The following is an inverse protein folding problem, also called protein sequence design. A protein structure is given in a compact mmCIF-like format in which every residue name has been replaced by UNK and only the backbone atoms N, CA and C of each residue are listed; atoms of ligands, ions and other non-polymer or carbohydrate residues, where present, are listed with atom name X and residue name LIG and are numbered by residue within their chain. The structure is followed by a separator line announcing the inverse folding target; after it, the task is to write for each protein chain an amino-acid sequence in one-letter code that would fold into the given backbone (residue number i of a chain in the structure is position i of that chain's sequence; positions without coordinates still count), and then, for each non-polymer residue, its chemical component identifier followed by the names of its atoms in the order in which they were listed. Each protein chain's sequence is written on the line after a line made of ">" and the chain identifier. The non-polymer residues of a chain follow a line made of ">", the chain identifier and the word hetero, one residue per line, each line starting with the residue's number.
data_IF_306111609413
#
_entry.id   IF_306111609413
#
_cell.length_a   1.000
_cell.length_b   1.000
_cell.length_c   1.000
_cell.angle_alpha   90.00
_cell.angle_beta   90.00
_cell.angle_gamma   90.00
#
_symmetry.space_group_name_H-M   'P 1'
#
loop_
_entity.id
_entity.type
_entity.pdbx_description
1 polymer ?
#
# COMPACT_ATOMS: atom_id res chain seq x y z
N UNK A 1 34.69 -17.47 8.28
CA UNK A 1 33.95 -16.45 7.72
C UNK A 1 32.59 -16.55 7.87
N UNK A 2 31.87 -17.25 8.30
CA UNK A 2 30.46 -17.77 8.12
C UNK A 2 30.28 -17.54 10.13
N UNK A 3 31.40 -17.92 10.42
CA UNK A 3 31.06 -18.34 12.13
C UNK A 3 31.31 -16.31 12.56
N UNK A 4 31.89 -15.28 11.74
CA UNK A 4 31.94 -14.14 12.45
C UNK A 4 30.94 -13.53 11.80
N UNK A 5 30.00 -14.00 10.97
CA UNK A 5 28.65 -12.96 10.39
C UNK A 5 27.67 -13.27 11.54
N UNK A 6 27.25 -14.35 12.06
CA UNK A 6 26.61 -14.73 12.73
C UNK A 6 26.62 -14.17 14.17
N UNK A 7 28.20 -13.65 14.92
CA UNK A 7 28.31 -13.05 16.20
C UNK A 7 27.83 -11.78 16.00
N UNK A 8 27.62 -10.81 14.53
CA UNK A 8 27.55 -9.28 14.71
C UNK A 8 26.31 -9.32 14.39
N UNK A 9 25.67 -10.42 13.92
CA UNK A 9 23.81 -10.02 14.07
C UNK A 9 23.38 -10.08 15.17
N UNK A 10 23.70 -10.72 16.43
CA UNK A 10 23.31 -11.23 17.31
C UNK A 10 23.87 -10.02 18.32
N UNK A 11 24.65 -9.39 18.14
CA UNK A 11 25.30 -8.16 18.99
C UNK A 11 24.40 -6.43 18.70
N UNK A 12 23.76 -6.46 17.40
CA UNK A 12 23.03 -5.48 17.30
C UNK A 12 21.38 -5.57 17.67
N UNK A 13 20.65 -6.52 18.64
CA UNK A 13 19.79 -6.63 19.10
C UNK A 13 19.30 -6.63 20.42
N UNK A 14 20.96 -6.28 21.45
CA UNK A 14 20.82 -5.76 22.95
C UNK A 14 21.30 -4.14 23.44
N UNK A 15 21.36 -3.68 22.29
CA UNK A 15 21.58 -1.82 22.76
C UNK A 15 20.24 -0.74 22.25
N UNK A 16 19.33 -1.68 22.11
CA UNK A 16 17.81 -0.83 22.20
C UNK A 16 17.08 -1.01 23.76
N UNK A 17 17.67 -0.51 24.99
CA UNK A 17 16.74 -0.86 25.81
C UNK A 17 17.43 -0.01 27.07
N UNK A 18 16.77 1.11 27.30
CA UNK A 18 16.96 1.80 28.22
C UNK A 18 16.99 3.17 27.75
N UNK A 19 15.20 4.08 27.44
CA UNK A 19 15.34 5.15 27.40
C UNK A 19 14.22 5.72 29.11
N UNK A 20 15.13 6.26 29.70
CA UNK A 20 14.07 7.17 31.02
C UNK A 20 12.93 7.76 30.89
N UNK A 21 12.43 6.89 31.65
CA UNK A 21 10.99 7.75 32.00
C UNK A 21 11.22 9.51 32.77
N UNK A 22 10.95 10.15 31.91
CA UNK A 22 11.07 11.74 31.96
C UNK A 22 9.49 11.59 33.28
N UNK A 23 9.41 12.01 34.33
CA UNK A 23 8.65 12.31 35.11
C UNK A 23 7.70 13.41 34.48
N UNK A 24 6.54 13.34 34.23
CA UNK A 24 5.85 14.03 34.05
C UNK A 24 4.61 14.78 35.65
N UNK A 25 4.96 16.17 35.65
CA UNK A 25 4.53 16.69 36.46
C UNK A 25 2.78 16.61 36.21
N UNK A 26 2.02 16.53 37.29
CA UNK A 26 0.35 16.11 37.19
C UNK A 26 -0.01 17.24 37.65
N UNK A 27 -0.52 18.55 36.37
CA UNK A 27 -1.64 19.17 36.48
C UNK A 27 -2.57 18.89 37.25
N UNK A 28 -3.21 19.26 38.23
CA UNK A 28 -4.71 18.81 38.99
C UNK A 28 -5.73 19.82 38.56
N UNK A 29 -6.35 19.32 37.14
CA UNK A 29 -7.31 20.11 36.34
C UNK A 29 -8.97 19.39 37.48
N UNK A 30 -9.16 19.29 38.51
CA UNK A 30 -10.36 19.07 38.73
C UNK A 30 -11.32 20.36 39.72
N UNK A 31 -11.36 21.24 38.15
CA UNK A 31 -12.91 21.96 38.55
C UNK A 31 -13.38 22.28 37.27
N UNK A 32 -14.51 21.28 36.71
CA UNK A 32 -15.01 20.96 35.78
C UNK A 32 -16.42 22.00 36.67
N UNK A 33 -16.22 23.16 35.71
CA UNK A 33 -17.82 24.00 36.14
C UNK A 33 -19.13 22.73 35.63
N UNK A 34 -20.04 22.16 36.44
CA UNK A 34 -21.46 21.90 35.68
C UNK A 34 -22.15 22.41 34.98
N UNK A 35 -21.45 22.36 33.40
CA UNK A 35 -22.75 22.96 32.50
C UNK A 35 -24.22 22.17 32.50
N UNK A 36 -25.03 22.76 32.97
CA UNK A 36 -26.34 22.37 32.60
C UNK A 36 -27.04 21.61 31.55
N UNK A 37 -27.47 20.57 31.93
CA UNK A 37 -28.20 19.54 31.04
C UNK A 37 -29.47 20.30 30.39
N UNK A 38 -29.72 21.39 30.12
CA UNK A 38 -30.64 22.36 29.24
C UNK A 38 -30.34 22.47 27.88
N UNK A 39 -29.47 22.36 27.31
CA UNK A 39 -29.53 22.31 26.06
C UNK A 39 -30.36 20.76 25.14
N UNK A 40 -30.10 20.09 25.56
CA UNK A 40 -30.46 18.47 24.72
C UNK A 40 -31.90 18.58 24.67
N UNK A 41 -33.17 19.56 25.56
CA UNK A 41 -34.16 19.37 25.03
C UNK A 41 -34.81 20.05 23.65
N UNK A 42 -34.26 21.02 23.46
CA UNK A 42 -34.62 22.21 22.20
C UNK A 42 -34.54 21.70 20.70
N UNK A 43 -33.78 20.42 21.01
CA UNK A 43 -33.97 20.38 18.93
C UNK A 43 -34.44 18.40 18.98
N UNK A 44 -35.28 17.85 19.75
CA UNK A 44 -35.36 16.44 19.93
C UNK A 44 -36.53 16.32 18.75
N UNK A 45 -37.46 17.62 18.75
CA UNK A 45 -38.41 17.40 17.68
C UNK A 45 -37.84 18.16 15.97
N UNK A 46 -36.85 18.23 16.05
CA UNK A 46 -36.22 18.83 14.62
C UNK A 46 -35.52 17.44 13.70
N UNK A 47 -36.33 17.37 12.06
CA UNK A 47 -35.75 16.01 11.58
C UNK A 47 -35.04 16.53 10.52
N UNK A 48 -33.80 16.44 10.16
CA UNK A 48 -32.22 16.97 9.36
C UNK A 48 -32.56 16.16 8.38
N UNK A 49 -32.42 16.74 7.74
CA UNK A 49 -32.24 15.84 6.21
C UNK A 49 -30.53 15.90 5.71
N UNK A 50 -30.03 14.71 5.80
CA UNK A 50 -28.24 14.61 5.21
C UNK A 50 -29.05 14.00 4.13
N UNK A 51 -27.90 14.85 3.01
CA UNK A 51 -27.99 14.98 1.26
C UNK A 51 -26.39 13.48 1.46
N UNK A 52 -26.58 12.06 0.79
CA UNK A 52 -25.47 11.91 0.36
C UNK A 52 -25.73 10.96 -1.10
N UNK A 53 -24.43 10.53 -1.95
CA UNK A 53 -24.38 9.85 -2.89
C UNK A 53 -25.04 8.39 -2.79
N UNK A 54 -25.24 8.12 -3.75
CA UNK A 54 -25.88 6.30 -3.94
C UNK A 54 -24.76 5.05 -3.28
N UNK A 55 -23.54 5.80 -3.42
CA UNK A 55 -22.52 4.91 -2.97
C UNK A 55 -22.72 4.62 -1.68
N UNK A 56 -22.88 5.79 -0.68
CA UNK A 56 -23.31 6.32 0.77
C UNK A 56 -24.56 5.58 0.84
N UNK A 57 -25.60 5.31 0.53
CA UNK A 57 -26.48 5.32 0.92
C UNK A 57 -26.93 3.57 1.19
N UNK A 58 -26.10 2.97 0.42
CA UNK A 58 -25.89 1.63 0.79
C UNK A 58 -25.21 1.19 1.86
N UNK A 59 -25.93 1.68 2.77
CA UNK A 59 -25.04 1.51 4.07
C UNK A 59 -25.10 0.23 5.08
N UNK A 60 -25.85 -1.09 4.53
CA UNK A 60 -26.07 -2.35 4.73
C UNK A 60 -24.42 -3.03 4.22
N UNK A 61 -24.55 -3.81 4.73
CA UNK A 61 -23.35 -4.39 4.79
C UNK A 61 -23.06 -5.53 3.45
N UNK A 62 -22.46 -5.15 2.50
CA UNK A 62 -21.90 -5.27 1.48
C UNK A 62 -20.64 -5.25 1.57
N UNK A 63 -19.64 -6.38 2.12
CA UNK A 63 -18.39 -6.36 2.20
C UNK A 63 -17.51 -6.24 1.41
N UNK A 64 -17.87 -6.82 0.02
CA UNK A 64 -17.46 -6.17 -1.33
C UNK A 64 -17.12 -5.14 -2.27
N UNK A 65 -17.65 -3.98 -1.37
CA UNK A 65 -17.60 -2.84 -1.86
C UNK A 65 -16.67 -2.14 -1.44
N UNK A 66 -15.49 -1.81 -1.85
CA UNK A 66 -14.37 -0.77 -0.96
C UNK A 66 -15.01 0.33 -0.47
N UNK A 67 -15.52 1.10 -0.70
CA UNK A 67 -16.52 2.46 0.07
C UNK A 67 -17.04 2.34 1.35
N UNK A 68 -17.22 1.18 1.18
CA UNK A 68 -18.29 0.61 2.53
C UNK A 68 -18.03 1.12 3.82
N UNK A 69 -16.93 0.89 4.10
CA UNK A 69 -15.69 1.53 5.13
C UNK A 69 -15.84 3.09 5.66
N UNK A 70 -15.42 3.47 4.30
CA UNK A 70 -15.33 5.06 4.95
C UNK A 70 -16.90 5.72 4.64
N UNK A 71 -17.70 4.88 4.09
CA UNK A 71 -19.19 5.64 4.21
C UNK A 71 -19.93 5.82 5.66
N UNK A 72 -19.31 4.34 6.51
CA UNK A 72 -20.01 3.91 7.11
C UNK A 72 -19.36 4.57 8.50
N UNK A 73 -18.14 4.95 8.56
CA UNK A 73 -17.17 5.82 9.39
C UNK A 73 -18.02 7.48 9.61
N UNK A 74 -18.19 8.21 8.02
CA UNK A 74 -19.04 9.43 8.00
C UNK A 74 -19.87 9.05 8.47
N UNK A 75 -21.35 7.99 8.50
CA UNK A 75 -22.75 7.95 9.00
C UNK A 75 -22.58 8.13 10.50
N UNK A 76 -21.19 7.24 11.08
CA UNK A 76 -21.69 7.26 12.59
C UNK A 76 -20.99 8.09 13.29
N UNK A 77 -20.03 8.79 12.54
CA UNK A 77 -19.54 10.22 12.59
C UNK A 77 -21.25 11.13 13.16
N UNK A 78 -21.65 11.09 11.94
CA UNK A 78 -23.41 11.93 11.69
C UNK A 78 -24.05 11.74 12.76
N UNK A 79 -23.97 10.76 13.38
CA UNK A 79 -25.05 9.81 14.24
C UNK A 79 -24.54 10.16 15.64
N UNK A 80 -23.63 9.77 16.01
CA UNK A 80 -22.92 10.21 17.30
C UNK A 80 -23.33 11.42 17.87
N UNK A 81 -22.89 12.44 16.40
CA UNK A 81 -22.93 13.66 16.88
C UNK A 81 -24.67 14.31 16.96
N UNK A 82 -25.56 13.19 16.22
CA UNK A 82 -26.97 13.90 16.44
C UNK A 82 -27.53 13.53 17.85
N UNK A 83 -27.03 12.10 17.75
CA UNK A 83 -26.97 11.50 19.23
C UNK A 83 -26.77 12.60 20.15
N UNK A 84 -26.07 13.54 20.42
CA UNK A 84 -25.13 14.09 21.65
C UNK A 84 -25.96 15.36 21.29
N UNK A 85 -26.14 15.90 20.42
CA UNK A 85 -26.67 17.03 20.30
C UNK A 85 -28.44 16.87 20.78
N UNK A 86 -29.12 15.76 20.59
CA UNK A 86 -30.32 15.57 20.72
C UNK A 86 -31.42 16.18 19.46
N UNK A 87 -30.92 16.03 18.12
CA UNK A 87 -31.42 15.75 16.94
C UNK A 87 -31.95 14.76 15.77
N UNK A 88 -32.80 14.54 15.15
CA UNK A 88 -33.09 13.24 14.33
C UNK A 88 -32.53 13.83 13.11
N UNK A 89 -32.14 12.58 12.25
CA UNK A 89 -32.24 12.81 10.81
C UNK A 89 -32.59 12.09 10.16
N UNK A 90 -32.64 12.17 8.60
CA UNK A 90 -32.77 11.30 7.63
C UNK A 90 -32.00 11.24 6.42
N UNK A 91 -31.41 10.57 5.96
CA UNK A 91 -30.69 10.03 5.06
C UNK A 91 -31.61 9.97 3.77
N UNK A 92 -30.82 11.12 2.85
CA UNK A 92 -31.56 11.00 1.05
C UNK A 92 -30.47 11.06 0.14
N UNK A 93 -30.32 10.25 -1.01
CA UNK A 93 -29.67 9.64 -1.96
C UNK A 93 -29.91 10.91 -2.95
N UNK A 94 -28.12 11.63 -3.22
CA UNK A 94 -28.67 12.81 -4.39
C UNK A 94 -27.97 12.57 -5.16
N UNK A 95 -28.36 10.84 -5.73
CA UNK A 95 -27.63 10.36 -7.12
C UNK A 95 -26.00 10.25 -7.15
N UNK A 96 -25.05 11.23 -7.45
CA UNK A 96 -23.39 11.15 -7.14
C UNK A 96 -23.44 12.18 -6.97
N UNK A 97 -22.18 11.96 -6.51
CA UNK A 97 -21.12 12.56 -5.50
C UNK A 97 -21.23 14.27 -6.04
N UNK A 98 -21.15 14.58 -7.70
CA UNK A 98 -21.70 15.97 -7.47
C UNK A 98 -22.51 16.85 -7.68
N UNK A 99 -23.45 16.01 -7.14
CA UNK A 99 -25.33 16.27 -6.81
C UNK A 99 -25.32 16.73 -5.36
N UNK A 100 -24.24 16.27 -4.85
CA UNK A 100 -24.43 16.17 -3.33
C UNK A 100 -24.50 18.50 -2.83
N UNK A 101 -23.38 18.82 -3.13
CA UNK A 101 -22.97 20.33 -2.97
C UNK A 101 -24.46 21.13 -4.06
N UNK A 102 -25.06 21.19 -5.08
CA UNK A 102 -25.56 21.79 -5.76
C UNK A 102 -26.56 21.03 -4.36
N UNK A 103 -27.36 20.04 -4.17
CA UNK A 103 -28.44 19.80 -3.23
C UNK A 103 -28.42 20.36 -2.34
N UNK A 104 -27.12 20.65 -1.41
CA UNK A 104 -26.90 21.29 -0.15
C UNK A 104 -27.07 22.72 -0.63
N UNK A 105 -26.89 23.45 -1.50
CA UNK A 105 -26.54 24.94 -1.31
C UNK A 105 -28.33 25.41 -2.25
N UNK A 106 -28.79 24.88 -2.99
CA UNK A 106 -30.20 24.72 -2.97
C UNK A 106 -31.35 24.61 -2.05
N UNK A 107 -30.79 24.53 -0.62
CA UNK A 107 -31.38 24.17 0.39
C UNK A 107 -32.46 22.90 0.34
N UNK A 108 -32.23 21.84 -0.48
CA UNK A 108 -32.51 20.91 -0.99
C UNK A 108 -32.39 19.92 0.15
N UNK A 109 -31.55 19.49 0.81
CA UNK A 109 -31.44 18.85 2.28
C UNK A 109 -30.18 20.48 2.85
N UNK A 110 -30.61 19.74 4.42
CA UNK A 110 -29.72 20.82 5.22
C UNK A 110 -28.09 20.49 5.42
N UNK A 111 -27.84 19.10 4.87
CA UNK A 111 -26.32 18.76 5.06
C UNK A 111 -25.87 18.05 4.28
N UNK A 112 -24.65 17.93 3.91
CA UNK A 112 -24.09 17.01 2.86
C UNK A 112 -23.06 16.16 3.30
N UNK A 113 -22.87 14.85 2.75
CA UNK A 113 -21.59 14.18 3.54
C UNK A 113 -21.14 13.48 2.04
N UNK A 114 -19.49 13.16 2.38
CA UNK A 114 -19.01 12.18 1.69
C UNK A 114 -17.53 12.78 1.35
N UNK A 115 -17.14 12.89 2.59
CA UNK A 115 -15.71 13.49 3.24
C UNK A 115 -15.27 14.49 1.87
N UNK A 116 -16.40 15.69 1.96
CA UNK A 116 -15.86 16.77 1.49
C UNK A 116 -14.90 17.73 1.63
N UNK A 117 -14.38 18.37 1.11
CA UNK A 117 -13.20 18.67 1.61
C UNK A 117 -13.38 20.26 1.21
N UNK A 118 -12.73 21.19 2.48
CA UNK A 118 -13.18 22.30 2.68
C UNK A 118 -12.04 23.18 1.85
N UNK A 119 -12.88 23.65 1.04
CA UNK A 119 -12.11 24.78 0.11
C UNK A 119 -12.37 25.76 -0.16
N UNK A 120 -11.47 27.12 0.10
CA UNK A 120 -12.05 28.55 0.30
C UNK A 120 -13.50 28.58 -0.88
N UNK A 121 -13.10 28.41 -2.20
CA UNK A 121 -14.23 28.85 -3.44
C UNK A 121 -15.92 28.16 -2.58
N UNK A 122 -15.84 27.00 -2.29
CA UNK A 122 -16.83 26.20 -1.61
C UNK A 122 -17.61 27.08 -0.41
N UNK A 123 -16.62 28.07 0.12
CA UNK A 123 -16.49 28.43 1.74
C UNK A 123 -17.42 29.81 1.00
N UNK A 124 -17.02 30.38 0.25
CA UNK A 124 -16.96 31.58 -0.21
C UNK A 124 -18.75 31.96 -1.28
N UNK A 125 -18.95 30.47 -2.12
CA UNK A 125 -20.02 30.53 -2.92
C UNK A 125 -20.75 29.67 -3.01
N UNK A 126 -20.59 28.54 -1.97
CA UNK A 126 -21.17 27.47 -2.30
C UNK A 126 -22.38 27.08 -1.05
N UNK A 127 -21.53 26.77 0.01
CA UNK A 127 -21.59 25.94 1.39
C UNK A 127 -21.23 26.48 2.59
N UNK A 128 -21.81 26.55 3.63
CA UNK A 128 -20.46 26.29 5.09
C UNK A 128 -20.80 24.85 5.26
N UNK A 129 -19.40 24.76 6.48
CA UNK A 129 -18.89 24.08 7.22
C UNK A 129 -18.96 23.49 8.49
N UNK A 130 -19.55 22.07 8.77
CA UNK A 130 -19.33 22.28 10.20
C UNK A 130 -17.74 22.00 10.75
N UNK A 131 -17.41 21.52 11.45
CA UNK A 131 -16.00 21.58 12.48
C UNK A 131 -15.55 20.31 11.47
N UNK A 132 -14.17 20.39 11.44
CA UNK A 132 -13.58 19.06 10.47
C UNK A 132 -13.71 18.08 11.28
N UNK A 133 -14.45 16.77 10.80
CA UNK A 133 -14.12 15.72 11.44
C UNK A 133 -12.85 14.75 10.79
N UNK A 134 -12.59 14.85 9.87
CA UNK A 134 -11.40 13.94 9.11
C UNK A 134 -10.05 15.06 8.43
N UNK A 135 -9.16 14.48 8.68
CA UNK A 135 -7.64 14.76 7.90
C UNK A 135 -7.45 14.19 6.98
N UNK A 136 -7.15 14.44 5.68
CA UNK A 136 -6.61 13.66 4.38
C UNK A 136 -5.53 14.63 3.61
N UNK A 137 -5.54 14.21 2.45
CA UNK A 137 -4.77 14.99 1.42
C UNK A 137 -4.92 14.39 0.00
N UNK A 138 -4.82 15.12 -0.82
CA UNK A 138 -4.56 14.55 -2.63
C UNK A 138 -3.13 13.81 -2.40
N UNK A 139 -3.50 12.78 -3.31
CA UNK A 139 -2.41 11.40 -3.48
C UNK A 139 -2.40 11.64 -5.35
N UNK A 140 -1.47 11.01 -5.74
CA UNK A 140 -1.29 10.65 -6.76
C UNK A 140 -0.98 9.45 -6.76
N UNK A 141 -2.21 8.20 -7.72
CA UNK A 141 -1.93 7.11 -7.74
C UNK A 141 -1.28 7.34 -9.24
N UNK A 142 -0.22 6.23 -9.58
CA UNK A 142 0.14 5.56 -10.96
C UNK A 142 -0.68 4.56 -11.26
N UNK A 143 -1.12 4.04 -12.43
CA UNK A 143 -1.35 3.12 -13.44
C UNK A 143 -0.61 3.00 -14.42
N UNK A 144 -0.35 1.36 -14.10
CA UNK A 144 0.67 1.38 -15.53
C UNK A 144 0.36 0.00 -15.60
N UNK A 145 0.22 -0.32 -17.21
CA UNK A 145 0.07 -2.28 -17.59
C UNK A 145 1.17 -2.64 -17.11
N UNK A 146 0.88 -4.06 -16.32
CA UNK A 146 2.12 -4.92 -16.44
C UNK A 146 2.70 -5.18 -17.89
N UNK A 147 3.33 -4.78 -18.43
CA UNK A 147 3.96 -5.57 -19.19
C UNK A 147 5.46 -6.46 -18.66
N UNK A 148 5.92 -7.43 -19.49
CA UNK A 148 6.87 -8.26 -18.84
C UNK A 148 7.56 -7.69 -20.56
N UNK A 149 8.85 -6.95 -19.84
CA UNK A 149 9.88 -6.48 -20.19
C UNK A 149 11.66 -7.71 -20.52
N UNK A 150 10.75 -8.48 -21.60
CA UNK A 150 11.82 -9.58 -21.80
C UNK A 150 13.73 -8.88 -21.32
N UNK A 151 13.85 -7.63 -22.12
CA UNK A 151 14.94 -6.86 -22.01
C UNK A 151 15.36 -7.18 -20.44
N UNK A 152 14.51 -6.05 -20.09
CA UNK A 152 14.69 -6.05 -18.55
C UNK A 152 14.96 -7.06 -17.76
N UNK A 153 14.06 -8.43 -18.08
CA UNK A 153 14.58 -9.55 -17.46
C UNK A 153 15.96 -10.00 -18.13
N UNK A 154 16.31 -10.17 -18.98
CA UNK A 154 17.84 -10.90 -19.84
C UNK A 154 18.82 -9.72 -19.25
N UNK A 155 18.56 -8.56 -18.87
CA UNK A 155 19.47 -7.25 -18.26
C UNK A 155 20.47 -8.08 -16.41
N UNK A 156 19.59 -8.84 -15.99
CA UNK A 156 19.48 -9.31 -14.99
C UNK A 156 21.06 -10.37 -14.82
N UNK A 157 21.17 -11.08 -16.23
CA UNK A 157 22.27 -11.46 -16.63
C UNK A 157 23.56 -10.86 -16.87
N UNK A 158 23.59 -9.56 -17.02
CA UNK A 158 24.46 -8.50 -17.47
C UNK A 158 24.83 -7.96 -15.96
N UNK A 159 24.23 -8.23 -14.63
CA UNK A 159 24.64 -8.12 -13.36
C UNK A 159 25.60 -9.20 -13.29
N UNK A 160 27.02 -8.60 -12.14
CA UNK A 160 27.89 -9.54 -11.57
C UNK A 160 27.40 -10.53 -10.84
N UNK A 161 26.43 -10.43 -9.56
CA UNK A 161 25.81 -11.35 -9.46
C UNK A 161 25.31 -12.61 -9.28
N UNK A 162 24.85 -13.12 -10.54
CA UNK A 162 24.83 -14.58 -10.55
C UNK A 162 25.75 -15.21 -11.42
N UNK A 163 27.27 -14.17 -12.12
CA UNK A 163 27.92 -14.64 -12.44
C UNK A 163 29.17 -14.70 -11.19
N UNK A 164 29.10 -14.21 -9.65
CA UNK A 164 29.29 -14.63 -8.67
C UNK A 164 29.08 -16.10 -7.78
N UNK A 165 27.79 -15.86 -8.10
CA UNK A 165 27.17 -17.44 -7.10
C UNK A 165 27.79 -18.51 -8.23
N UNK A 166 27.53 -18.23 -9.50
CA UNK A 166 27.99 -19.57 -10.36
C UNK A 166 29.50 -19.42 -10.38
N UNK A 167 30.02 -18.62 -10.07
CA UNK A 167 31.66 -18.55 -9.87
C UNK A 167 32.01 -19.10 -8.84
N UNK A 168 31.63 -19.30 -7.40
CA UNK A 168 31.54 -20.34 -6.97
C UNK A 168 31.31 -21.48 -6.67
N UNK A 169 30.35 -21.53 -7.11
CA UNK A 169 29.66 -22.61 -7.68
C UNK A 169 30.97 -24.09 -8.79
N UNK A 170 31.19 -22.94 -9.75
CA UNK A 170 32.56 -23.72 -10.53
C UNK A 170 33.76 -24.24 -9.47
N UNK A 171 34.70 -23.00 -8.75
CA UNK A 171 35.30 -23.25 -7.35
C UNK A 171 35.34 -24.50 -6.83
N UNK A 172 33.81 -24.50 -6.21
CA UNK A 172 33.58 -25.92 -5.21
C UNK A 172 33.32 -27.21 -6.15
N UNK A 173 33.01 -27.28 -7.05
CA UNK A 173 32.87 -28.18 -8.00
C UNK A 173 34.90 -28.85 -8.23
N UNK A 174 35.17 -27.41 -8.62
CA UNK A 174 36.68 -28.37 -8.84
C UNK A 174 37.51 -28.33 -7.76
N UNK A 175 37.58 -27.88 -6.58
CA UNK A 175 38.35 -28.52 -5.32
C UNK A 175 37.21 -29.92 -4.90
N UNK A 176 36.18 -29.96 -5.53
CA UNK A 176 35.45 -31.38 -4.95
C UNK A 176 36.28 -32.72 -5.72
N UNK A 177 36.47 -32.19 -7.25
CA UNK A 177 36.90 -33.03 -8.02
C UNK A 177 38.63 -32.90 -7.36
N UNK A 178 39.42 -32.30 -7.52
CA UNK A 178 40.78 -32.37 -6.73
C UNK A 178 40.65 -33.55 -5.48
N UNK A 179 40.00 -33.65 -4.50
CA UNK A 179 39.32 -34.39 -3.27
C UNK A 179 39.16 -35.56 -3.90
N UNK A 180 38.35 -35.81 -4.27
CA UNK A 180 37.91 -37.46 -4.95
C UNK A 180 39.18 -37.31 -5.66
N UNK A 181 39.72 -36.61 -6.44
CA UNK A 181 41.22 -37.28 -7.26
C UNK A 181 42.27 -38.03 -6.61
N UNK A 182 42.44 -37.02 -5.38
CA UNK A 182 43.56 -37.44 -4.71
C UNK A 182 43.42 -38.70 -3.89
N UNK A 183 41.81 -38.77 -3.15
CA UNK A 183 41.54 -40.34 -2.67
C UNK A 183 41.68 -41.54 -3.33
N UNK A 184 40.88 -41.33 -4.36
CA UNK A 184 40.83 -42.45 -5.62
C UNK A 184 41.77 -42.74 -6.42
N UNK A 185 43.15 -42.11 -6.67
CA UNK A 185 44.05 -42.50 -7.47
C UNK A 185 44.97 -43.47 -7.46
N UNK A 186 44.65 -43.49 -6.57
CA UNK A 186 46.10 -45.01 -5.47
C UNK A 186 44.85 -46.28 -5.76
N UNK A 187 43.82 -46.15 -6.02
CA UNK A 187 43.14 -47.11 -5.90
C UNK A 187 43.26 -48.70 -7.06
N UNK A 188 43.66 -49.31 -6.50
CA UNK A 188 43.91 -51.25 -7.46
C UNK A 188 42.66 -51.23 -7.76
N UNK A 189 41.95 -51.33 -8.62
CA UNK A 189 40.14 -51.73 -9.10
C UNK A 189 39.99 -51.79 -10.72
N UNK A 190 39.56 -52.69 -10.62
CA UNK A 190 39.58 -53.25 -12.51
C UNK A 190 38.49 -52.45 -12.70
N UNK A 191 37.65 -51.34 -12.03
CA UNK A 191 37.20 -50.41 -12.61
C UNK A 191 37.07 -48.99 -12.26
N UNK A 192 38.00 -48.02 -12.15
CA UNK A 192 38.75 -47.18 -11.48
C UNK A 192 37.90 -46.13 -11.81
N UNK A 193 37.20 -45.32 -10.66
CA UNK A 193 36.09 -43.87 -11.02
C UNK A 193 36.65 -42.89 -11.50
N UNK A 194 37.82 -42.40 -11.21
CA UNK A 194 38.53 -41.75 -11.61
C UNK A 194 40.50 -41.97 -12.29
N UNK A 195 40.52 -41.56 -13.20
CA UNK A 195 41.83 -41.91 -13.90
C UNK A 195 43.08 -42.05 -12.62
N UNK A 196 44.06 -42.54 -12.98
CA UNK A 196 45.56 -42.02 -11.68
C UNK A 196 46.00 -41.36 -12.33
N UNK A 197 46.25 -40.59 -13.71
CA UNK A 197 46.51 -39.44 -14.55
C UNK A 197 46.02 -38.36 -13.78
N UNK A 198 46.98 -36.92 -13.86
CA UNK A 198 46.00 -35.94 -13.72
C UNK A 198 45.01 -35.22 -14.10
N UNK A 199 45.35 -35.30 -15.33
CA UNK A 199 44.27 -34.23 -16.15
C UNK A 199 43.06 -34.95 -16.27
N UNK A 200 43.50 -36.00 -16.67
CA UNK A 200 42.37 -37.23 -17.04
C UNK A 200 41.38 -37.51 -15.45
N UNK A 201 42.24 -37.74 -14.78
CA UNK A 201 41.40 -37.71 -13.40
C UNK A 201 40.95 -36.57 -12.66
N UNK A 202 41.42 -35.54 -12.87
CA UNK A 202 40.17 -34.05 -12.30
C UNK A 202 39.45 -34.18 -13.59
N UNK A 203 39.11 -33.64 -14.65
CA UNK A 203 37.99 -33.85 -15.37
C UNK A 203 37.15 -34.68 -15.50
N UNK A 204 37.53 -36.21 -14.99
CA UNK A 204 36.54 -37.71 -14.81
C UNK A 204 35.51 -36.66 -13.21
N UNK A 205 36.68 -36.41 -12.00
CA UNK A 205 36.18 -36.23 -11.43
C UNK A 205 35.52 -34.40 -10.74
N UNK A 206 35.79 -33.53 -12.10
CA UNK A 206 35.01 -32.38 -11.88
C UNK A 206 33.41 -32.56 -12.84
N UNK A 207 32.93 -33.67 -13.63
CA UNK A 207 31.95 -34.14 -14.37
C UNK A 207 31.34 -35.09 -13.17
N UNK A 208 31.68 -35.94 -12.24
CA UNK A 208 31.38 -36.84 -11.25
C UNK A 208 30.99 -35.39 -10.51
N UNK A 209 31.49 -34.35 -9.63
CA UNK A 209 30.78 -33.23 -9.17
C UNK A 209 29.72 -32.76 -9.80
N UNK A 210 29.81 -32.18 -10.87
CA UNK A 210 28.94 -31.27 -11.75
C UNK A 210 27.77 -31.99 -11.65
N UNK A 211 27.73 -33.57 -12.15
CA UNK A 211 26.85 -34.70 -11.95
C UNK A 211 25.65 -34.54 -10.82
N UNK A 212 26.50 -34.54 -9.41
CA UNK A 212 25.96 -34.47 -8.30
C UNK A 212 25.18 -33.53 -7.97
N UNK A 213 25.96 -31.99 -8.57
CA UNK A 213 24.95 -31.12 -8.17
C UNK A 213 24.16 -30.90 -9.38
N UNK A 214 24.32 -30.86 -10.70
CA UNK A 214 22.97 -31.01 -11.29
C UNK A 214 21.97 -32.27 -11.81
N UNK A 215 22.13 -33.10 -10.50
CA UNK A 215 21.63 -34.04 -10.60
C UNK A 215 21.54 -35.46 -12.40
N UNK A 216 22.37 -35.02 -12.56
CA UNK A 216 22.96 -35.71 -14.05
C UNK A 216 23.21 -36.85 -13.83
N UNK A 217 22.43 -38.06 -14.57
CA UNK A 217 22.61 -39.66 -14.23
C UNK A 217 24.43 -39.19 -14.85
N UNK A 218 25.37 -39.67 -14.01
CA UNK A 218 26.94 -40.09 -14.49
C UNK A 218 26.96 -41.25 -13.20
N UNK A 219 28.51 -42.13 -14.20
CA UNK A 219 29.07 -42.90 -13.08
C UNK A 219 28.47 -42.73 -11.58
N UNK A 220 27.73 -43.44 -11.62
CA UNK A 220 27.59 -43.66 -9.50
C UNK A 220 29.27 -43.92 -8.48
N UNK A 221 29.04 -43.21 -7.60
CA UNK A 221 30.01 -42.38 -6.95
C UNK A 221 29.34 -44.00 -5.91
N UNK A 222 28.98 -45.40 -6.39
CA UNK A 222 28.70 -46.22 -5.14
C UNK A 222 30.06 -47.03 -5.38
N UNK A 223 30.79 -47.35 -6.75
CA UNK A 223 31.81 -47.93 -6.57
C UNK A 223 32.70 -47.48 -5.54
N UNK A 224 33.22 -46.12 -5.50
CA UNK A 224 33.90 -45.16 -4.87
C UNK A 224 34.53 -45.64 -2.90
N UNK A 225 35.83 -45.05 -2.96
CA UNK A 225 35.80 -45.64 -1.37
C UNK A 225 34.93 -45.32 -0.26
N UNK A 226 34.56 -45.66 0.95
CA UNK A 226 33.41 -44.85 1.82
C UNK A 226 33.62 -43.93 1.90
N UNK A 227 34.94 -43.49 2.38
CA UNK A 227 35.09 -41.96 2.54
C UNK A 227 34.50 -40.91 1.53
N UNK A 228 34.71 -41.57 0.12
CA UNK A 228 34.58 -40.82 -0.99
C UNK A 228 33.10 -40.41 -1.20
N UNK A 229 32.29 -41.46 -0.75
CA UNK A 229 30.76 -41.88 -0.47
C UNK A 229 30.20 -40.89 0.62
N UNK A 230 30.68 -40.67 1.60
CA UNK A 230 30.66 -39.79 2.98
C UNK A 230 30.71 -38.47 2.91
N UNK A 231 31.56 -37.94 1.78
CA UNK A 231 32.15 -36.58 1.40
C UNK A 231 30.81 -36.15 0.64
N UNK A 232 30.81 -36.82 -0.11
CA UNK A 232 29.69 -36.82 -1.29
C UNK A 232 28.35 -36.06 -0.59
N UNK A 233 27.30 -36.67 0.27
CA UNK A 233 26.62 -36.11 1.04
C UNK A 233 26.66 -34.41 1.49
N UNK A 234 28.04 -34.19 2.16
CA UNK A 234 27.51 -32.46 2.82
C UNK A 234 28.08 -31.93 1.24
N UNK A 235 28.55 -32.33 0.13
CA UNK A 235 29.34 -31.53 -0.84
C UNK A 235 27.67 -31.44 -1.69
N UNK A 236 27.12 -32.04 -1.92
CA UNK A 236 26.07 -32.00 -2.62
C UNK A 236 25.09 -31.30 -2.01
N UNK A 237 24.72 -31.42 -0.66
CA UNK A 237 23.80 -30.80 0.00
C UNK A 237 24.01 -28.78 0.19
N UNK A 238 25.93 -29.00 0.05
CA UNK A 238 25.81 -27.30 0.00
C UNK A 238 25.71 -27.00 -1.90
N UNK A 239 25.83 -27.90 -2.05
CA UNK A 239 25.45 -27.68 -4.15
C UNK A 239 23.50 -26.81 -3.91
N UNK A 240 23.49 -28.13 -3.38
CA UNK A 240 21.59 -27.83 -3.37
C UNK A 240 21.25 -26.09 -2.68
N UNK A 241 21.70 -25.93 -1.72
CA UNK A 241 22.13 -24.76 -1.28
C UNK A 241 22.50 -23.60 -2.22
N UNK A 242 23.94 -23.73 -2.40
CA UNK A 242 23.59 -22.56 -3.18
C UNK A 242 23.26 -22.55 -5.16
N UNK A 243 22.65 -23.40 -5.38
CA UNK A 243 21.62 -23.16 -6.51
C UNK A 243 20.43 -22.89 -5.94
N UNK A 244 20.04 -23.08 -5.09
CA UNK A 244 18.75 -22.72 -4.40
C UNK A 244 18.55 -20.82 -3.63
N UNK A 245 20.26 -20.51 -3.95
CA UNK A 245 19.91 -19.11 -3.38
C UNK A 245 20.28 -18.31 -5.12
N UNK A 246 20.98 -19.13 -6.17
CA UNK A 246 20.71 -18.43 -7.27
C UNK A 246 19.82 -18.33 -8.02
N UNK A 247 18.33 -19.20 -7.85
CA UNK A 247 17.11 -19.88 -8.28
C UNK A 247 16.69 -18.36 -7.23
N UNK A 248 16.60 -18.48 -6.25
CA UNK A 248 15.64 -17.28 -4.96
C UNK A 248 16.38 -15.68 -5.79
N UNK A 249 17.83 -15.47 -6.11
CA UNK A 249 18.35 -14.23 -6.61
C UNK A 249 17.51 -13.83 -8.01
N UNK A 250 17.50 -15.01 -8.83
CA UNK A 250 17.24 -14.46 -10.37
C UNK A 250 15.71 -14.20 -10.12
N UNK A 251 14.71 -15.20 -9.10
CA UNK A 251 13.16 -15.35 -9.28
C UNK A 251 13.18 -13.38 -8.62
N UNK A 252 14.13 -13.17 -7.64
CA UNK A 252 13.37 -12.31 -6.51
C UNK A 252 13.82 -10.60 -7.46
N UNK A 253 15.13 -10.90 -8.54
CA UNK A 253 15.22 -10.04 -9.63
C UNK A 253 14.09 -9.86 -10.80
N UNK A 254 13.89 -11.46 -11.13
CA UNK A 254 12.48 -10.92 -12.02
C UNK A 254 11.44 -10.22 -11.52
N UNK A 255 11.28 -10.63 -10.19
CA UNK A 255 9.94 -9.73 -9.35
C UNK A 255 10.03 -8.58 -9.75
N UNK A 256 11.62 -7.95 -9.07
CA UNK A 256 11.97 -6.63 -8.65
C UNK A 256 11.56 -6.35 -10.36
N UNK A 257 11.76 -6.13 -11.43
CA UNK A 257 11.93 -6.00 -12.33
C UNK A 257 10.18 -5.85 -13.10
N UNK A 258 9.60 -6.95 -12.80
CA UNK A 258 8.09 -6.65 -13.18
C UNK A 258 7.58 -6.14 -12.10
N UNK A 259 7.89 -5.91 -10.95
CA UNK A 259 6.98 -4.82 -10.19
C UNK A 259 7.81 -3.49 -9.55
N UNK A 260 8.84 -2.99 -10.39
CA UNK A 260 9.35 -2.02 -10.50
C UNK A 260 8.81 -1.22 -11.00
N UNK A 261 8.27 -0.31 -9.54
CA UNK A 261 7.34 0.76 -9.74
C UNK A 261 8.92 1.67 -10.70
N UNK A 262 7.98 2.16 -11.75
CA UNK A 262 9.20 2.99 -12.74
C UNK A 262 9.42 4.49 -11.72
N UNK A 263 10.08 4.46 -11.06
CA UNK A 263 10.64 5.94 -10.49
C UNK A 263 10.37 7.07 -11.53
N UNK A 264 9.48 7.48 -11.71
CA UNK A 264 9.26 8.60 -12.99
C UNK A 264 8.96 9.80 -11.71
N UNK A 265 9.86 10.63 -12.02
CA UNK A 265 10.17 11.63 -11.24
C UNK A 265 8.45 12.60 -11.23
N UNK A 266 8.21 13.77 -10.16
CA UNK A 266 7.01 13.74 -10.43
C UNK A 266 6.97 15.32 -11.55
N UNK A 267 7.80 15.87 -11.95
CA UNK A 267 7.75 16.54 -12.94
C UNK A 267 7.69 16.06 -14.01
N UNK A 268 8.49 14.66 -14.15
CA UNK A 268 7.94 14.36 -15.40
C UNK A 268 6.38 14.07 -15.44
N UNK A 269 5.90 13.77 -14.35
CA UNK A 269 4.45 12.97 -14.39
C UNK A 269 3.72 14.28 -14.33
N UNK A 270 3.98 15.32 -14.08
CA UNK A 270 3.23 16.64 -14.11
C UNK A 270 2.79 16.87 -15.54
N UNK A 271 4.46 16.75 -16.09
CA UNK A 271 4.17 17.27 -17.69
C UNK A 271 3.89 16.44 -18.59
N UNK A 272 3.79 15.01 -18.52
CA UNK A 272 3.70 13.88 -19.80
C UNK A 272 2.92 12.99 -19.24
N UNK A 273 2.73 12.68 -18.29
CA UNK A 273 1.44 11.64 -17.94
C UNK A 273 0.14 12.18 -17.55
N UNK A 274 -1.16 11.89 -18.35
CA UNK A 274 -2.59 11.75 -18.36
C UNK A 274 -3.23 11.53 -17.11
N UNK A 275 -3.89 13.06 -16.21
CA UNK A 275 -4.30 12.82 -15.11
C UNK A 275 -5.50 12.60 -14.90
N UNK A 276 -6.02 11.04 -14.64
CA UNK A 276 -7.77 11.84 -14.60
C UNK A 276 -8.15 12.07 -13.26
N UNK A 277 -8.95 12.89 -12.98
CA UNK A 277 -9.85 13.43 -12.12
C UNK A 277 -11.36 13.29 -11.78
N UNK A 278 -11.62 13.67 -11.08
CA UNK A 278 -13.22 13.35 -10.66
C UNK A 278 -14.25 14.83 -11.09
N UNK A 279 -14.93 14.68 -11.91
CA UNK A 279 -15.43 16.32 -12.16
C UNK A 279 -15.70 16.63 -10.84
N UNK A 280 -15.91 18.02 -10.77
CA UNK A 280 -16.26 18.94 -9.44
C UNK A 280 -15.71 18.48 -8.08
N UNK A 281 -14.71 17.36 -8.42
CA UNK A 281 -14.04 17.18 -7.19
C UNK A 281 -13.31 18.58 -6.75
N UNK A 282 -12.11 18.39 -5.52
CA UNK A 282 -11.04 19.26 -4.87
C UNK A 282 -10.18 18.67 -6.07
N UNK A 283 -10.02 17.64 -6.34
CA UNK A 283 -8.54 17.10 -7.54
C UNK A 283 -8.65 18.02 -8.41
N UNK A 284 -9.57 18.67 -8.96
CA UNK A 284 -9.80 18.63 -10.53
C UNK A 284 -9.21 20.13 -10.27
N UNK A 285 -9.88 21.08 -9.40
CA UNK A 285 -8.68 22.44 -9.22
C UNK A 285 -7.36 22.07 -8.52
N UNK A 286 -7.00 21.07 -7.65
CA UNK A 286 -5.85 20.85 -7.31
C UNK A 286 -4.80 20.59 -8.29
N UNK A 287 -5.04 19.46 -9.10
CA UNK A 287 -4.54 19.40 -10.15
C UNK A 287 -4.06 20.77 -11.46
N UNK A 288 -5.04 21.43 -11.42
CA UNK A 288 -5.20 22.94 -11.82
C UNK A 288 -4.07 23.64 -11.26
N UNK A 289 -3.96 23.44 -9.85
CA UNK A 289 -3.24 24.61 -9.18
C UNK A 289 -1.82 24.23 -9.38
N UNK A 290 -1.59 22.41 -9.03
CA UNK A 290 -0.39 22.02 -9.32
C UNK A 290 -0.02 21.94 -10.51
N UNK A 291 -0.49 22.90 -11.64
CA UNK A 291 0.03 22.69 -12.91
C UNK A 291 0.64 21.10 -13.77
N UNK A 292 -0.69 19.91 -13.63
CA UNK A 292 -0.27 18.79 -14.43
C UNK A 292 -1.05 19.61 -15.98
N UNK A 293 -0.13 19.23 -16.87
CA UNK A 293 -0.40 19.65 -17.89
C UNK A 293 -1.20 18.98 -18.72
N UNK A 294 -1.75 17.65 -18.50
CA UNK A 294 -2.81 16.64 -19.12
C UNK A 294 -3.61 16.38 -18.42
N UNK A 295 -4.90 16.89 -17.66
CA UNK A 295 -5.89 17.13 -16.89
C UNK A 295 -6.89 16.49 -17.41
N UNK A 296 -7.74 15.00 -17.70
CA UNK A 296 -8.90 14.51 -17.69
C UNK A 296 -10.09 14.98 -17.09
N UNK A 297 -11.20 15.52 -17.54
CA UNK A 297 -12.34 15.28 -16.62
C UNK A 297 -13.05 14.56 -17.14
N UNK A 298 -13.24 13.32 -16.94
CA UNK A 298 -14.57 12.91 -17.51
C UNK A 298 -16.07 12.94 -17.17
N UNK A 299 -16.61 13.06 -17.55
CA UNK A 299 -18.52 12.69 -17.41
C UNK A 299 -18.60 11.31 -16.32
N UNK A 300 -18.05 10.10 -17.38
CA UNK A 300 -17.73 8.57 -16.35
C UNK A 300 -16.29 8.63 -15.81
N UNK A 301 -16.13 8.83 -14.78
CA UNK A 301 -14.67 8.65 -14.41
C UNK A 301 -14.56 7.11 -14.52
N UNK A 302 -15.46 6.26 -13.64
CA UNK A 302 -15.13 4.66 -13.76
C UNK A 302 -14.97 4.02 -15.28
N UNK A 303 -15.99 4.80 -16.29
CA UNK A 303 -15.71 4.18 -17.28
C UNK A 303 -14.55 4.60 -18.08
N UNK A 304 -14.09 5.75 -17.69
CA UNK A 304 -13.28 6.62 -18.53
C UNK A 304 -11.34 5.63 -17.88
N UNK A 305 -11.29 5.14 -16.64
CA UNK A 305 -10.56 4.62 -16.00
C UNK A 305 -10.54 3.27 -16.67
N UNK A 306 -11.70 2.49 -16.52
CA UNK A 306 -11.47 0.78 -17.46
C UNK A 306 -11.15 1.12 -18.88
N UNK A 307 -11.06 2.48 -19.81
CA UNK A 307 -10.65 2.29 -20.69
C UNK A 307 -9.30 2.53 -21.55
N UNK A 308 -8.89 3.40 -20.25
CA UNK A 308 -6.98 3.84 -20.08
C UNK A 308 -6.93 2.43 -19.75
N UNK A 309 -7.34 1.45 -18.83
CA UNK A 309 -6.27 0.13 -18.56
C UNK A 309 -6.36 -0.67 -19.80
N UNK A 310 -7.50 -0.78 -20.52
CA UNK A 310 -8.16 -1.61 -21.69
C UNK A 310 -7.05 -1.12 -22.70
N UNK A 311 -7.28 -0.28 -22.90
CA UNK A 311 -5.71 0.51 -24.00
C UNK A 311 -4.47 0.36 -23.87
N UNK A 312 -3.90 -0.05 -22.08
CA UNK A 312 -2.60 -0.57 -21.51
C UNK A 312 -1.63 0.69 -21.63
N UNK A 313 -2.54 1.90 -21.05
CA UNK A 313 -1.75 3.54 -21.29
C UNK A 313 -1.48 3.42 -19.88
N UNK A 314 -0.12 4.20 -19.73
CA UNK A 314 -0.06 5.07 -18.67
C UNK A 314 -0.73 6.47 -18.24
N UNK A 315 -1.33 6.16 -16.88
CA UNK A 315 -2.05 7.68 -16.55
C UNK A 315 -2.17 7.33 -14.98
N UNK A 316 -2.09 8.57 -14.53
CA UNK A 316 -2.16 9.16 -13.21
C UNK A 316 -3.85 9.26 -13.01
N UNK A 317 -3.88 9.13 -11.23
CA UNK A 317 -5.44 9.94 -10.28
C UNK A 317 -4.85 10.57 -9.58
N UNK A 318 -5.11 11.55 -9.76
CA UNK A 318 -5.56 12.04 -8.43
C UNK A 318 -6.70 12.36 -7.40
N UNK A 319 -6.54 11.76 -6.71
CA UNK A 319 -8.04 11.98 -5.31
C UNK A 319 -7.53 12.01 -4.34
N UNK A 320 -8.64 11.74 -3.23
CA UNK A 320 -8.39 11.60 -1.64
C UNK A 320 -7.26 10.53 -1.36
N UNK A 321 -6.69 10.96 -0.89
CA UNK A 321 -5.97 9.96 0.07
C UNK A 321 -6.52 8.49 0.49
N UNK A 322 -7.80 8.30 0.65
CA UNK A 322 -8.27 6.53 1.21
C UNK A 322 -9.06 6.14 -0.17
N UNK A 323 -9.51 6.94 -1.29
CA UNK A 323 -10.22 7.12 -2.19
C UNK A 323 -8.95 6.58 -3.12
N UNK A 324 -7.46 7.21 -3.43
CA UNK A 324 -6.38 6.45 -3.93
C UNK A 324 -5.82 5.09 -3.71
N UNK A 325 -5.60 5.13 -2.51
CA UNK A 325 -5.34 3.63 -1.40
C UNK A 325 -6.84 2.17 -1.99
N UNK A 326 -7.69 2.70 -1.65
CA UNK A 326 -8.83 1.55 -2.37
C UNK A 326 -8.55 1.30 -3.94
N UNK A 327 -8.65 2.54 -4.89
CA UNK A 327 -8.44 2.45 -6.34
C UNK A 327 -7.16 1.59 -6.44
N UNK A 328 -5.81 2.13 -5.36
CA UNK A 328 -4.98 0.90 -5.82
C UNK A 328 -5.40 -0.80 -5.12
N UNK A 329 -5.77 -0.80 -4.46
CA UNK A 329 -5.94 -2.26 -3.82
C UNK A 329 -7.35 -2.86 -5.26
N UNK A 330 -8.28 -2.38 -5.53
CA UNK A 330 -8.93 -2.69 -6.12
C UNK A 330 -8.54 -2.70 -7.79
N UNK A 331 -7.65 -2.19 -8.53
CA UNK A 331 -7.18 -1.93 -9.70
C UNK A 331 -6.18 -3.14 -9.71
N UNK A 332 -5.50 -3.12 -9.00
CA UNK A 332 -4.41 -4.65 -8.51
C UNK A 332 -5.32 -5.81 -8.81
N UNK A 333 -6.24 -6.18 -7.82
CA UNK A 333 -6.92 -7.26 -7.71
C UNK A 333 -8.20 -7.37 -8.75
N UNK A 334 -8.57 -6.10 -9.79
CA UNK A 334 -9.44 -7.04 -10.81
C UNK A 334 -9.14 -6.45 -12.63
N UNK A 335 -7.55 -5.81 -12.31
CA UNK A 335 -6.94 -6.02 -13.69
C UNK A 335 -5.34 -6.21 -13.61
N UNK A 336 -4.87 -6.64 -15.11
CA UNK A 336 -3.99 -6.38 -15.09
C UNK A 336 -2.76 -5.35 -15.07
N UNK A 337 -2.77 -4.47 -14.02
CA UNK A 337 -1.99 -3.35 -13.75
C UNK A 337 -1.07 -3.50 -12.63
N UNK A 338 -0.38 -2.39 -12.73
CA UNK A 338 0.44 -2.00 -11.32
C UNK A 338 0.31 -0.78 -11.40
N UNK A 339 -1.10 -0.32 -9.91
CA UNK A 339 -1.23 0.87 -9.63
C UNK A 339 -0.52 0.82 -8.03
N UNK A 340 -0.03 2.11 -8.45
CA UNK A 340 1.15 2.34 -6.81
C UNK A 340 1.09 3.82 -6.55
N UNK A 341 1.38 4.21 -5.21
CA UNK A 341 0.98 5.30 -5.01
C UNK A 341 2.88 6.21 -5.29
N UNK A 342 2.54 6.93 -6.08
CA UNK A 342 3.65 7.77 -6.52
C UNK A 342 4.00 8.54 -5.40
N UNK A 343 3.21 10.01 -5.29
CA UNK A 343 2.67 10.79 -4.22
C UNK A 343 1.77 10.90 -2.97
N UNK A 344 2.20 10.55 -1.78
CA UNK A 344 1.47 10.13 -0.91
C UNK A 344 0.54 11.75 -0.63
N UNK A 345 0.98 13.05 -0.01
CA UNK A 345 0.58 13.76 0.10
C UNK A 345 1.06 15.04 -0.90
N UNK A 346 -0.05 14.94 -1.69
CA UNK A 346 0.69 16.52 -2.86
C UNK A 346 -0.41 17.33 -1.61
N UNK A 347 -1.25 17.19 -1.15
CA UNK A 347 -2.14 18.34 -0.15
C UNK A 347 -2.08 18.11 1.36
N UNK A 348 -2.79 18.89 2.09
CA UNK A 348 -3.28 18.66 3.12
C UNK A 348 -4.33 19.13 2.80
N UNK A 349 -5.96 18.51 3.42
CA UNK A 349 -7.24 19.13 3.55
C UNK A 349 -7.80 18.50 4.70
N UNK A 350 -8.61 19.22 4.85
CA UNK A 350 -9.76 19.18 5.95
C UNK A 350 -10.99 18.84 5.46
N UNK A 351 -12.00 17.42 5.92
CA UNK A 351 -13.15 17.30 5.25
C UNK A 351 -13.87 17.28 6.09
N UNK A 352 -15.38 17.79 5.50
CA UNK A 352 -16.39 18.11 6.74
C UNK A 352 -17.69 18.29 6.04
N UNK A 353 -18.36 17.89 7.48
CA UNK A 353 -20.02 17.86 6.69
C UNK A 353 -20.16 19.66 5.75
N UNK A 354 -21.07 18.90 4.81
CA UNK A 354 -21.39 20.39 4.00
C UNK A 354 -22.96 21.22 4.37
N UNK A 355 -22.47 22.27 5.05
CA UNK A 355 -24.27 22.67 5.04
C UNK A 355 -24.81 24.13 4.66
N UNK A 356 -25.89 23.69 4.49
CA UNK A 356 -26.61 24.90 3.43
C UNK A 356 -26.14 26.18 4.66
N UNK A 357 -26.20 27.23 3.64
CA UNK A 357 -25.99 29.09 4.21
C UNK A 357 -26.93 29.47 4.91
N UNK A 358 -28.32 29.52 4.34
CA UNK A 358 -29.60 29.72 4.70
C UNK A 358 -30.10 29.62 5.98
N UNK A 359 -29.61 27.66 6.10
CA UNK A 359 -30.25 26.80 7.47
C UNK A 359 -28.95 27.18 8.48
N UNK A 360 -27.52 27.57 7.93
CA UNK A 360 -26.91 27.79 8.97
C UNK A 360 -26.93 28.97 9.39
N UNK A 361 -27.47 30.53 8.94
CA UNK A 361 -27.66 31.26 8.92
C UNK A 361 -29.16 31.56 10.25
N UNK A 362 -30.03 30.85 9.84
CA UNK A 362 -31.29 30.41 10.57
C UNK A 362 -31.70 29.84 11.60
N UNK A 363 -30.19 29.12 12.21
CA UNK A 363 -30.61 27.86 12.65
C UNK A 363 -28.63 28.40 14.10
N UNK A 364 -28.29 29.52 14.16
CA UNK A 364 -27.09 29.63 15.25
C UNK A 364 -26.54 28.29 16.04
N UNK A 365 -27.43 28.64 16.69
CA UNK A 365 -27.41 27.76 18.05
C UNK A 365 -27.47 26.38 17.61
N UNK A 366 -28.24 25.53 17.26
CA UNK A 366 -27.91 24.05 16.49
C UNK A 366 -26.64 24.26 15.65
N UNK A 367 -26.55 24.94 14.80
CA UNK A 367 -24.88 24.99 14.24
C UNK A 367 -23.69 24.73 15.67
N UNK A 368 -23.83 25.98 16.60
CA UNK A 368 -22.83 26.09 17.97
C UNK A 368 -22.86 24.81 18.45
N UNK A 369 -23.87 24.09 18.55
CA UNK A 369 -24.10 22.67 19.38
C UNK A 369 -23.33 21.55 18.84
N UNK A 370 -23.73 21.48 17.80
CA UNK A 370 -23.06 20.43 16.30
C UNK A 370 -21.62 20.51 16.23
N UNK A 371 -21.19 21.65 16.18
CA UNK A 371 -19.49 22.19 15.98
C UNK A 371 -18.72 21.84 17.46
N UNK A 372 -19.43 21.90 18.68
CA UNK A 372 -19.28 21.52 19.62
C UNK A 372 -19.54 20.56 20.45
N UNK A 373 -20.28 19.32 20.08
CA UNK A 373 -20.20 18.20 20.19
C UNK A 373 -19.15 17.05 19.55
N UNK A 374 -19.00 17.83 18.16
CA UNK A 374 -17.81 17.30 17.03
C UNK A 374 -16.41 17.47 17.69
N UNK A 375 -16.31 18.62 18.23
CA UNK A 375 -15.28 19.00 19.20
C UNK A 375 -14.83 18.25 20.39
N UNK A 376 -15.94 18.06 20.81
CA UNK A 376 -16.13 17.29 22.03
C UNK A 376 -15.97 15.95 21.65
N UNK A 377 -16.31 15.39 20.71
CA UNK A 377 -15.68 13.88 19.99
C UNK A 377 -14.68 13.70 19.45
N UNK A 378 -13.66 14.67 19.38
CA UNK A 378 -12.14 14.63 19.46
C UNK A 378 -11.29 14.48 20.67
N UNK A 379 -11.64 15.46 21.56
CA UNK A 379 -11.38 15.42 23.12
C UNK A 379 -11.40 14.27 23.49
N UNK A 380 -12.70 13.48 23.65
CA UNK A 380 -13.12 12.16 24.06
C UNK A 380 -12.36 10.78 23.68
N UNK A 381 -12.03 11.24 22.21
CA UNK A 381 -11.43 10.30 21.37
C UNK A 381 -12.18 8.99 20.20
N UNK A 382 -13.30 9.41 20.63
CA UNK A 382 -15.07 9.14 20.04
C UNK A 382 -14.59 9.10 18.29
N UNK A 383 -14.21 10.30 17.91
CA UNK A 383 -13.56 9.97 16.10
C UNK A 383 -12.61 9.14 15.91
N UNK A 384 -11.46 9.49 16.73
CA UNK A 384 -10.46 8.04 17.06
C UNK A 384 -10.88 7.15 16.58
N UNK A 385 -11.75 6.26 17.58
CA UNK A 385 -12.38 5.07 17.61
C UNK A 385 -12.82 4.16 16.22
N UNK A 386 -13.81 5.53 15.77
CA UNK A 386 -14.76 5.74 14.75
C UNK A 386 -13.74 4.98 13.55
N UNK A 387 -12.87 5.93 13.42
CA UNK A 387 -11.58 5.83 12.20
C UNK A 387 -10.96 4.45 12.47
N UNK A 388 -10.67 3.92 13.87
CA UNK A 388 -9.77 2.83 14.19
C UNK A 388 -10.56 1.40 13.59
N UNK A 389 -11.75 1.64 13.66
CA UNK A 389 -13.11 0.75 13.42
C UNK A 389 -13.04 0.70 12.14
N UNK A 390 -13.08 1.36 11.34
CA UNK A 390 -13.70 1.63 9.69
C UNK A 390 -12.54 1.66 8.70
N UNK A 391 -11.68 2.52 9.25
CA UNK A 391 -10.55 2.74 8.30
C UNK A 391 -9.15 2.03 8.44
N UNK A 392 -8.74 2.32 9.67
CA UNK A 392 -7.64 1.67 9.82
C UNK A 392 -7.33 0.01 10.08
N UNK A 393 -8.05 -0.77 9.08
CA UNK A 393 -7.59 -2.11 8.97
C UNK A 393 -6.84 -2.57 8.19
#
# INVERSE_FOLDING_TARGET
>A
LVVITLAVAMGILLTFGKATASQSETVDLTTTPDVNNSSAENFSNTELILGSSKSYTDIYPRPTKPYYKLNRFEYDVFKEMADRVGFRFKMVDQGRFRDILPAVTSGKVQFGMGLITVTPERLENEVDFLFPHFFSGQTLLLVSPIRFNVMGALSIFLKPAPWQIMGSLVVLIFIFAHIVWILERGRDSHDPIVDTRYYPGIVSGFWMAASLLLRVPFKPFFNGLPITRVLSVPFGLIGIAILSLLIAFISTQFWKEITAERHISLEKVMANVPIVVQNRSASAGIADKLRFQNIEVPEDYRSHIKQRISKGELFGIVDDRIDALFYKKRLNMEYDVNAYIHTLNLTYELNSFAVNKDFSIENPELIFEINGALQKMYADGTIGALRDQWIDD
#
